data_IF_702721160456
#
_entry.id   IF_702721160456
#
_cell.length_a   1.000
_cell.length_b   1.000
_cell.length_c   1.000
_cell.angle_alpha   90.00
_cell.angle_beta   90.00
_cell.angle_gamma   90.00
#
_symmetry.space_group_name_H-M   'P 1'
#
loop_
_entity.id
_entity.type
_entity.pdbx_description
1 polymer ?
#
# COMPACT_ATOMS: atom_id res chain seq x y z
N UNK A 1 -21.17 15.84 -13.89
CA UNK A 1 -20.60 17.20 -13.36
C UNK A 1 -19.84 16.40 -11.92
N UNK A 2 -19.16 16.50 -12.21
CA UNK A 2 -17.89 15.79 -10.74
C UNK A 2 -17.78 17.22 -9.94
N UNK A 3 -18.50 16.96 -8.81
CA UNK A 3 -18.26 18.42 -8.06
C UNK A 3 -17.23 18.40 -6.95
N UNK A 4 -16.47 19.04 -6.78
CA UNK A 4 -15.24 19.08 -5.50
C UNK A 4 -15.34 18.53 -4.38
N UNK A 5 -16.44 18.28 -4.14
CA UNK A 5 -16.40 17.67 -2.74
C UNK A 5 -16.58 16.35 -2.50
N UNK A 6 -16.71 15.15 -4.02
CA UNK A 6 -16.65 13.99 -4.05
C UNK A 6 -15.09 13.89 -4.41
N UNK A 7 -13.88 14.44 -4.14
CA UNK A 7 -12.58 14.54 -4.17
C UNK A 7 -12.03 15.04 -3.29
N UNK A 8 -12.97 15.60 -2.16
CA UNK A 8 -12.35 15.71 -0.49
C UNK A 8 -12.73 14.59 0.14
N UNK A 9 -13.53 13.92 0.30
CA UNK A 9 -14.26 13.22 1.28
C UNK A 9 -14.75 12.01 0.13
N UNK A 10 -13.48 10.88 0.86
CA UNK A 10 -13.76 9.59 0.41
C UNK A 10 -15.12 8.74 0.71
N UNK A 11 -15.97 9.20 1.40
CA UNK A 11 -17.10 8.22 1.76
C UNK A 11 -18.23 9.09 1.65
N UNK A 12 -17.91 9.98 0.58
CA UNK A 12 -19.01 10.65 0.56
C UNK A 12 -20.25 9.79 -0.73
N UNK A 13 -19.72 8.93 -1.03
CA UNK A 13 -20.38 7.86 -2.30
C UNK A 13 -21.03 6.86 -0.65
N UNK A 14 -20.79 6.62 0.21
CA UNK A 14 -21.61 5.80 0.85
C UNK A 14 -22.74 6.36 1.72
N UNK A 15 -22.89 7.81 1.65
CA UNK A 15 -24.23 8.73 1.55
C UNK A 15 -25.44 8.14 1.24
N UNK A 16 -25.37 7.40 -0.31
CA UNK A 16 -26.52 7.77 -0.72
C UNK A 16 -25.78 5.89 -2.05
N UNK A 17 -25.92 5.07 -1.53
CA UNK A 17 -25.35 3.50 -1.84
C UNK A 17 -26.56 3.34 -3.25
N UNK A 18 -27.29 3.96 -3.38
CA UNK A 18 -28.63 3.19 -4.12
C UNK A 18 -28.26 4.14 -5.15
N UNK A 19 -27.89 5.41 -5.18
CA UNK A 19 -27.62 6.70 -6.25
C UNK A 19 -25.98 6.35 -6.73
N UNK A 20 -25.44 5.42 -6.31
CA UNK A 20 -24.34 5.18 -6.72
C UNK A 20 -23.96 4.19 -7.66
N UNK A 21 -24.53 2.88 -7.48
CA UNK A 21 -25.12 2.02 -8.28
C UNK A 21 -25.92 2.21 -9.56
N UNK A 22 -27.23 3.31 -9.01
CA UNK A 22 -27.91 3.64 -10.53
C UNK A 22 -26.68 4.20 -11.57
N UNK A 23 -26.28 5.37 -11.18
CA UNK A 23 -25.27 5.62 -12.27
C UNK A 23 -24.17 5.00 -12.44
N UNK A 24 -23.74 4.30 -11.70
CA UNK A 24 -22.78 3.09 -12.34
C UNK A 24 -23.11 2.02 -13.54
N UNK A 25 -24.24 1.85 -13.35
CA UNK A 25 -25.24 1.18 -14.19
C UNK A 25 -25.39 1.52 -15.67
N UNK A 26 -25.29 3.01 -15.21
CA UNK A 26 -26.14 4.34 -16.59
C UNK A 26 -24.66 4.39 -17.18
N UNK A 27 -23.47 4.30 -16.72
CA UNK A 27 -22.49 4.68 -17.11
C UNK A 27 -21.74 3.96 -18.77
N UNK A 28 -21.65 4.91 -19.38
CA UNK A 28 -20.89 4.14 -21.02
C UNK A 28 -19.62 4.09 -20.75
N UNK A 29 -18.87 5.12 -20.48
CA UNK A 29 -17.89 4.82 -19.84
C UNK A 29 -17.07 3.60 -19.13
N UNK A 30 -17.48 3.26 -18.23
CA UNK A 30 -17.53 1.94 -17.04
C UNK A 30 -17.73 1.20 -18.21
N UNK A 31 -18.81 0.94 -18.65
CA UNK A 31 -19.60 -0.07 -19.48
C UNK A 31 -18.30 -0.64 -20.04
N UNK A 32 -17.33 0.12 -21.30
CA UNK A 32 -16.16 0.05 -21.83
C UNK A 32 -14.89 0.12 -21.09
N UNK A 33 -14.70 -0.34 -19.98
CA UNK A 33 -13.30 -0.79 -18.83
C UNK A 33 -13.26 -1.96 -19.37
N UNK A 34 -12.12 -2.39 -20.26
CA UNK A 34 -11.61 -3.15 -20.22
C UNK A 34 -10.38 -4.08 -19.31
N UNK A 35 -10.68 -4.69 -18.32
CA UNK A 35 -9.99 -5.38 -17.70
C UNK A 35 -8.88 -5.45 -18.13
N UNK A 36 -7.53 -4.71 -17.88
CA UNK A 36 -6.42 -5.63 -17.72
C UNK A 36 -5.69 -5.78 -16.63
N UNK A 37 -5.71 -6.99 -16.75
CA UNK A 37 -5.10 -8.00 -15.91
C UNK A 37 -3.42 -7.50 -16.05
N UNK A 38 -3.01 -6.68 -15.67
CA UNK A 38 -1.71 -6.22 -15.20
C UNK A 38 -1.39 -7.33 -14.36
N UNK A 39 0.01 -8.06 -14.75
CA UNK A 39 0.48 -8.92 -14.17
C UNK A 39 1.76 -8.04 -13.90
N UNK A 40 2.23 -7.80 -12.61
CA UNK A 40 3.24 -7.04 -12.08
C UNK A 40 4.60 -7.62 -12.66
N UNK A 41 4.66 -8.77 -12.48
CA UNK A 41 5.80 -9.85 -12.96
C UNK A 41 6.03 -10.32 -14.39
N UNK A 42 5.01 -10.30 -15.31
CA UNK A 42 4.60 -10.90 -16.25
C UNK A 42 5.85 -10.51 -17.57
N UNK A 43 6.46 -9.01 -17.26
CA UNK A 43 7.40 -8.94 -18.01
C UNK A 43 8.92 -9.28 -17.06
N UNK A 44 9.28 -10.52 -16.49
CA UNK A 44 10.76 -10.51 -16.16
C UNK A 44 11.81 -10.16 -16.90
N UNK A 45 12.20 -9.08 -16.86
CA UNK A 45 13.20 -8.30 -17.61
C UNK A 45 14.56 -7.86 -16.82
N UNK A 46 13.96 -8.16 -15.08
CA UNK A 46 15.53 -7.54 -14.34
C UNK A 46 15.85 -8.60 -14.26
N UNK A 47 17.64 -8.36 -15.23
CA UNK A 47 18.65 -9.87 -15.57
C UNK A 47 18.58 -9.84 -14.19
N UNK A 48 18.61 -11.02 -13.29
CA UNK A 48 19.66 -11.43 -12.05
C UNK A 48 20.88 -11.21 -12.20
N UNK A 49 21.20 -9.96 -12.13
CA UNK A 49 22.79 -9.27 -11.86
C UNK A 49 22.89 -9.78 -10.73
N UNK A 50 23.86 -11.12 -10.85
CA UNK A 50 24.26 -11.41 -9.04
C UNK A 50 25.27 -9.96 -8.93
N UNK A 51 24.75 -8.97 -8.41
CA UNK A 51 26.02 -8.21 -8.07
C UNK A 51 26.12 -7.71 -7.16
N UNK A 52 27.33 -8.55 -7.35
CA UNK A 52 28.68 -8.30 -6.09
C UNK A 52 28.40 -7.12 -5.03
N UNK A 53 27.65 -5.80 -5.61
CA UNK A 53 28.18 -4.91 -4.97
C UNK A 53 26.74 -4.80 -4.56
N UNK A 54 25.24 -5.63 -4.47
CA UNK A 54 23.96 -5.47 -4.03
C UNK A 54 24.28 -6.35 -2.43
N UNK A 55 25.56 -7.81 -2.63
CA UNK A 55 25.34 -8.31 -1.43
C UNK A 55 26.24 -7.85 -1.17
N UNK A 56 27.54 -7.35 -0.83
CA UNK A 56 28.31 -6.33 0.06
C UNK A 56 27.31 -5.63 0.58
N UNK A 57 26.39 -4.45 0.27
CA UNK A 57 25.59 -3.44 0.98
C UNK A 57 24.28 -4.85 2.23
N UNK A 58 24.06 -5.99 1.75
CA UNK A 58 23.11 -6.60 2.09
C UNK A 58 24.26 -7.69 3.23
N UNK A 59 25.37 -7.27 3.32
CA UNK A 59 26.10 -8.24 4.54
C UNK A 59 26.16 -7.13 5.26
N UNK A 60 26.39 -6.13 4.94
CA UNK A 60 26.83 -5.21 5.75
C UNK A 60 26.06 -4.66 6.41
N UNK A 61 24.66 -4.24 6.34
CA UNK A 61 23.20 -4.66 6.96
C UNK A 61 23.17 -5.48 8.23
N UNK A 62 23.34 -6.98 7.73
CA UNK A 62 23.16 -8.34 8.48
C UNK A 62 24.39 -8.23 9.86
N UNK A 63 25.31 -7.46 9.35
CA UNK A 63 26.57 -7.42 10.55
C UNK A 63 25.82 -6.49 11.17
N UNK A 64 25.34 -5.27 10.63
CA UNK A 64 24.82 -4.20 12.15
C UNK A 64 23.81 -4.69 13.07
N UNK A 65 24.81 -4.66 13.67
CA UNK A 65 23.76 -4.89 15.43
C UNK A 65 22.70 -4.21 15.52
N UNK A 66 22.68 -2.70 14.94
CA UNK A 66 21.68 -1.79 15.25
C UNK A 66 20.11 -2.26 14.96
N UNK A 67 19.98 -2.97 14.27
CA UNK A 67 18.50 -3.21 13.79
C UNK A 67 17.76 -4.71 15.10
N UNK A 68 18.48 -5.36 15.63
CA UNK A 68 18.19 -6.12 16.89
C UNK A 68 17.12 -4.99 18.16
N UNK A 69 17.81 -3.58 18.09
CA UNK A 69 17.33 -2.52 18.87
C UNK A 69 16.09 -2.11 18.66
N UNK A 70 15.98 -2.24 17.21
CA UNK A 70 14.71 -1.69 17.13
C UNK A 70 12.94 -1.59 17.65
N UNK A 71 13.32 -3.21 18.03
CA UNK A 71 11.97 -3.78 18.81
C UNK A 71 11.77 -3.03 20.01
N UNK A 72 13.42 -3.11 20.86
CA UNK A 72 13.18 -2.27 22.37
C UNK A 72 12.26 -1.05 22.23
N UNK A 73 13.33 -0.45 21.17
CA UNK A 73 12.80 1.33 21.07
C UNK A 73 11.09 1.67 20.62
N UNK A 74 10.51 0.63 20.10
CA UNK A 74 9.23 0.37 19.50
C UNK A 74 8.74 0.03 20.57
N UNK A 75 8.75 -0.57 21.72
CA UNK A 75 8.31 -1.03 23.04
C UNK A 75 8.42 0.13 23.91
N UNK A 76 9.10 1.36 23.83
CA UNK A 76 9.26 2.08 24.61
C UNK A 76 9.02 3.40 24.55
N UNK A 77 8.72 3.82 22.95
CA UNK A 77 8.38 4.70 21.91
C UNK A 77 6.34 4.76 21.93
N UNK A 78 5.97 3.56 22.48
CA UNK A 78 4.59 3.68 22.62
C UNK A 78 4.23 3.08 24.47
N UNK A 79 3.64 4.13 25.08
CA UNK A 79 3.27 4.28 26.16
C UNK A 79 2.15 3.67 27.33
N UNK A 80 1.20 3.32 25.92
CA UNK A 80 0.12 2.65 25.64
C UNK A 80 0.25 0.95 25.64
N UNK A 81 1.15 0.32 25.45
CA UNK A 81 1.51 -0.76 25.58
C UNK A 81 2.00 -1.67 27.11
N UNK A 82 2.52 -0.63 27.76
CA UNK A 82 3.10 -0.99 28.75
C UNK A 82 1.91 -1.25 30.46
N UNK A 83 1.17 -0.18 29.73
CA UNK A 83 0.11 -0.72 30.72
C UNK A 83 -0.81 -1.60 30.48
N UNK A 84 -0.60 -2.92 29.68
CA UNK A 84 -1.24 -3.96 29.21
C UNK A 84 -0.65 -5.36 29.81
N UNK A 85 0.47 -5.11 30.32
CA UNK A 85 1.92 -6.05 31.32
C UNK A 85 1.71 -6.25 32.46
N UNK A 86 1.29 -5.37 33.35
CA UNK A 86 0.67 -5.54 34.27
C UNK A 86 -0.89 -5.70 34.80
#
# INVERSE_FOLDING_TARGET
>A
MSTTATRLNPFVLMLDPEAVISAMESSADLRGIRGRICRPLDKPLIPKVYDAAARAFDAVIEAEDFMDTGSELYCQAQPALQAAVH
#
